data_IF_171765018576
#
_entry.id   IF_171765018576
#
_cell.length_a   1.000
_cell.length_b   1.000
_cell.length_c   1.000
_cell.angle_alpha   90.00
_cell.angle_beta   90.00
_cell.angle_gamma   90.00
#
_symmetry.space_group_name_H-M   'P 1'
#
loop_
_entity.id
_entity.type
_entity.pdbx_description
1 polymer ?
#
# COMPACT_ATOMS: atom_id res chain seq x y z
N UNK A 1 -44.29 31.93 23.56
CA UNK A 1 -43.09 31.44 22.48
C UNK A 1 -41.94 31.04 23.74
N UNK A 2 -41.86 30.11 24.22
CA UNK A 2 -40.51 30.13 25.09
C UNK A 2 -39.32 29.26 24.51
N UNK A 3 -38.28 29.68 24.28
CA UNK A 3 -36.81 29.47 23.94
C UNK A 3 -36.42 29.13 25.05
N UNK A 4 -36.39 27.66 25.28
CA UNK A 4 -34.99 27.06 26.48
C UNK A 4 -33.64 27.35 25.95
N UNK A 5 -32.87 27.76 26.57
CA UNK A 5 -30.97 27.58 25.80
C UNK A 5 -30.50 26.48 26.71
N UNK A 6 -30.03 25.35 25.94
CA UNK A 6 -29.45 24.18 26.94
C UNK A 6 -27.89 24.73 26.58
N UNK A 7 -27.20 25.28 28.00
CA UNK A 7 -25.86 25.09 27.95
C UNK A 7 -25.23 23.74 28.43
N UNK A 8 -24.81 23.49 27.28
CA UNK A 8 -23.66 22.22 27.44
C UNK A 8 -22.34 22.17 27.46
N UNK A 9 -22.23 22.16 29.09
CA UNK A 9 -20.63 22.24 29.74
C UNK A 9 -19.31 21.31 29.46
N UNK A 10 -18.77 22.35 28.72
CA UNK A 10 -17.50 20.97 28.29
C UNK A 10 -16.64 20.13 29.92
N UNK A 11 -16.50 19.12 29.88
CA UNK A 11 -15.31 19.04 30.65
C UNK A 11 -13.98 18.60 30.28
N UNK A 12 -12.95 19.20 30.42
CA UNK A 12 -12.02 19.47 30.13
C UNK A 12 -10.94 18.51 31.39
N UNK A 13 -10.52 17.27 31.08
CA UNK A 13 -9.67 16.79 32.21
C UNK A 13 -8.18 17.27 31.78
N UNK A 14 -7.45 17.72 32.99
CA UNK A 14 -6.15 18.34 32.90
C UNK A 14 -5.42 16.93 33.47
N UNK A 15 -4.42 16.38 32.77
CA UNK A 15 -3.64 15.26 33.21
C UNK A 15 -2.14 15.76 33.37
N UNK A 16 -1.80 16.03 34.71
CA UNK A 16 -0.52 16.70 34.98
C UNK A 16 0.47 15.59 35.05
N UNK A 17 1.53 15.75 34.33
CA UNK A 17 3.03 16.05 33.85
C UNK A 17 3.65 15.03 35.34
N UNK A 18 4.35 14.53 35.87
CA UNK A 18 5.66 14.44 36.86
C UNK A 18 6.20 13.35 35.74
N UNK A 19 7.47 13.99 35.02
CA UNK A 19 8.28 13.56 34.57
C UNK A 19 9.27 12.92 35.99
N UNK A 20 9.65 11.50 35.58
CA UNK A 20 10.77 10.97 36.57
C UNK A 20 11.82 10.67 35.25
N UNK A 21 13.42 10.93 35.69
CA UNK A 21 14.39 10.64 34.87
C UNK A 21 15.17 9.12 35.62
N UNK A 22 15.21 8.40 35.15
CA UNK A 22 16.26 7.32 35.08
C UNK A 22 16.57 6.56 33.88
N UNK A 23 18.50 6.73 33.75
CA UNK A 23 18.75 6.26 32.47
C UNK A 23 19.83 5.11 32.63
N UNK A 24 19.80 4.15 31.58
CA UNK A 24 20.80 3.23 31.59
C UNK A 24 20.74 1.49 31.38
N UNK A 25 21.06 1.03 30.42
CA UNK A 25 21.39 -0.65 29.94
C UNK A 25 20.24 -1.45 29.53
N UNK A 26 20.66 -1.96 28.79
CA UNK A 26 20.24 -3.56 28.15
C UNK A 26 21.29 -4.41 28.43
N UNK A 27 20.38 -5.70 29.05
CA UNK A 27 20.80 -6.87 28.17
C UNK A 27 20.54 -8.11 29.53
N UNK A 28 20.22 -8.80 29.05
CA UNK A 28 19.73 -10.37 29.17
C UNK A 28 18.96 -10.89 30.32
N UNK A 29 18.00 -11.83 29.91
CA UNK A 29 16.98 -13.05 30.12
C UNK A 29 17.04 -13.33 31.69
N UNK A 30 15.94 -14.04 32.49
CA UNK A 30 14.84 -15.01 31.97
C UNK A 30 13.69 -15.59 31.97
N UNK A 31 12.86 -16.61 31.45
CA UNK A 31 11.52 -16.70 32.02
C UNK A 31 10.73 -17.01 33.08
N UNK A 32 9.47 -16.04 33.17
CA UNK A 32 8.59 -17.11 33.72
C UNK A 32 7.05 -16.38 33.08
N UNK A 33 6.82 -17.12 33.26
CA UNK A 33 4.97 -17.20 32.13
C UNK A 33 3.66 -17.18 33.27
N UNK A 34 3.15 -16.36 33.46
CA UNK A 34 1.85 -16.60 33.52
C UNK A 34 0.58 -16.57 32.92
N UNK A 35 -0.36 -16.69 32.26
CA UNK A 35 -1.46 -17.13 31.59
C UNK A 35 -2.35 -15.58 31.71
N UNK A 36 -2.09 -14.68 31.04
CA UNK A 36 -2.17 -13.57 31.14
C UNK A 36 -3.90 -13.98 29.95
N UNK A 37 -4.67 -13.54 30.44
CA UNK A 37 -6.38 -13.61 29.75
C UNK A 37 -5.89 -12.09 28.80
N UNK A 38 -6.67 -12.50 27.15
CA UNK A 38 -5.76 -11.80 26.02
C UNK A 38 -6.73 -10.30 26.30
N UNK A 39 -5.82 -9.15 27.12
CA UNK A 39 -6.16 -7.87 26.93
C UNK A 39 -5.67 -7.30 25.47
N UNK A 40 -7.25 -6.90 25.01
CA UNK A 40 -7.60 -6.48 23.95
C UNK A 40 -7.46 -4.94 23.35
N UNK A 41 -6.88 -4.56 24.45
CA UNK A 41 -7.11 -2.63 24.04
C UNK A 41 -5.87 -2.49 23.48
N UNK A 42 -4.67 -3.40 22.96
CA UNK A 42 -3.06 -3.02 22.31
C UNK A 42 -3.47 -3.39 21.28
N UNK A 43 -3.90 -3.82 20.45
CA UNK A 43 -4.11 -4.82 19.24
C UNK A 43 -4.08 -3.83 17.48
N UNK A 44 -4.22 -2.77 17.81
CA UNK A 44 -4.36 -1.62 16.71
C UNK A 44 -3.28 -1.19 16.57
N UNK A 45 -1.97 -1.76 15.73
CA UNK A 45 -0.62 -1.14 15.29
C UNK A 45 -1.23 0.15 14.30
N UNK A 46 -0.22 0.92 14.72
CA UNK A 46 -0.72 1.93 14.04
C UNK A 46 -0.41 2.44 12.37
N UNK A 47 -0.58 1.24 11.59
CA UNK A 47 -0.37 0.84 10.16
C UNK A 47 -1.48 0.22 9.43
N UNK A 48 -2.15 1.10 8.13
CA UNK A 48 -3.23 0.82 7.84
C UNK A 48 -2.99 0.31 6.42
N UNK A 49 -1.54 0.21 5.77
CA UNK A 49 -1.54 -0.14 4.37
C UNK A 49 -0.05 -0.55 4.26
N UNK A 50 0.18 -1.19 3.61
CA UNK A 50 1.50 -1.35 2.86
C UNK A 50 2.54 -0.34 3.00
N UNK A 51 3.42 -0.53 3.80
CA UNK A 51 4.69 -0.05 4.17
C UNK A 51 4.77 1.10 3.37
N UNK A 52 4.55 2.57 3.33
CA UNK A 52 4.69 3.97 3.13
C UNK A 52 5.63 4.54 4.19
N UNK A 53 6.58 4.10 4.92
CA UNK A 53 6.57 4.83 6.53
C UNK A 53 7.69 6.01 6.05
N UNK A 54 8.57 6.02 5.10
CA UNK A 54 9.64 7.16 4.51
C UNK A 54 9.70 7.09 2.98
N UNK A 55 9.59 8.14 2.64
CA UNK A 55 9.29 8.72 1.28
C UNK A 55 10.48 8.06 0.17
N UNK A 56 11.87 7.78 1.41
CA UNK A 56 13.20 7.56 0.28
C UNK A 56 14.14 6.25 1.39
N UNK A 57 13.04 5.36 2.17
CA UNK A 57 13.58 4.48 2.72
C UNK A 57 12.72 2.89 2.20
N UNK A 58 13.14 2.14 1.19
CA UNK A 58 12.77 1.00 0.61
C UNK A 58 12.69 -0.01 1.47
N UNK A 59 13.56 -0.28 2.92
CA UNK A 59 13.41 -1.55 4.16
C UNK A 59 11.69 -1.25 4.64
N UNK A 60 11.07 0.19 4.81
CA UNK A 60 10.23 0.88 5.40
C UNK A 60 9.19 1.10 4.13
N UNK A 61 8.88 0.73 3.11
CA UNK A 61 8.73 1.54 2.06
C UNK A 61 8.27 -0.34 0.83
N UNK A 62 7.05 -0.37 0.86
CA UNK A 62 6.83 -1.75 0.16
C UNK A 62 6.28 -1.23 -1.16
N UNK A 63 5.57 -0.32 -1.13
CA UNK A 63 5.37 0.57 -2.83
C UNK A 63 6.38 0.91 -3.23
N UNK A 64 7.80 1.56 -2.46
CA UNK A 64 8.83 2.35 -3.40
C UNK A 64 9.23 1.00 -4.05
N UNK A 65 9.35 0.31 -2.85
CA UNK A 65 10.28 -1.25 -3.40
C UNK A 65 10.16 -1.96 -4.65
N UNK A 66 8.63 -1.89 -4.90
CA UNK A 66 7.70 -2.12 -5.79
C UNK A 66 8.46 -1.49 -7.09
N UNK A 67 8.20 -0.17 -7.18
CA UNK A 67 8.55 0.85 -7.82
C UNK A 67 10.05 0.37 -8.54
N UNK A 68 11.22 -0.34 -7.75
CA UNK A 68 12.57 -0.08 -8.09
C UNK A 68 13.13 -1.54 -8.25
N UNK A 69 11.99 -2.37 -8.05
CA UNK A 69 11.91 -3.53 -9.11
C UNK A 69 11.15 -3.61 -10.07
N UNK A 70 9.91 -2.66 -10.53
CA UNK A 70 9.45 -2.48 -12.01
C UNK A 70 10.22 -2.01 -12.63
N UNK A 71 11.56 -0.79 -12.27
CA UNK A 71 12.31 -0.41 -13.22
C UNK A 71 13.73 -1.28 -13.18
N UNK A 72 14.11 -2.08 -12.87
CA UNK A 72 15.24 -3.13 -13.02
C UNK A 72 14.56 -4.07 -14.21
N UNK A 73 12.58 -4.54 -14.09
CA UNK A 73 12.80 -5.11 -14.99
C UNK A 73 12.14 -4.54 -16.03
N UNK A 74 11.83 -3.10 -16.38
CA UNK A 74 12.10 -2.33 -17.78
C UNK A 74 13.80 -2.22 -18.19
N UNK A 75 14.54 -2.41 -17.15
CA UNK A 75 16.17 -1.86 -17.49
C UNK A 75 16.82 -3.10 -18.73
N UNK A 76 15.89 -4.24 -18.07
CA UNK A 76 16.29 -5.45 -18.86
C UNK A 76 16.16 -5.61 -20.55
N UNK A 77 15.15 -4.96 -20.35
CA UNK A 77 14.97 -4.78 -21.96
C UNK A 77 15.44 -3.73 -22.75
N UNK A 78 16.29 -3.90 -23.71
CA UNK A 78 17.03 -3.64 -24.65
C UNK A 78 16.36 -2.83 -25.62
N UNK A 79 15.62 -1.58 -25.26
CA UNK A 79 14.98 -0.85 -25.44
C UNK A 79 15.22 0.83 -25.73
N UNK A 80 15.27 1.29 -26.35
CA UNK A 80 16.16 2.67 -26.99
C UNK A 80 14.87 3.56 -25.97
N UNK A 81 13.36 3.30 -26.19
CA UNK A 81 12.36 4.07 -25.41
C UNK A 81 12.28 3.54 -24.00
N UNK A 82 12.83 2.47 -23.69
CA UNK A 82 13.23 2.20 -22.12
C UNK A 82 14.30 3.00 -21.29
N UNK A 83 15.03 3.03 -22.49
CA UNK A 83 16.20 3.90 -22.06
C UNK A 83 15.77 5.33 -21.32
N UNK A 84 15.13 5.70 -22.27
CA UNK A 84 14.65 7.35 -21.97
C UNK A 84 14.05 7.12 -20.81
N UNK A 85 13.21 6.77 -21.03
CA UNK A 85 11.81 6.62 -19.58
C UNK A 85 13.03 6.28 -18.52
N UNK A 86 13.75 5.43 -18.47
CA UNK A 86 14.52 5.44 -17.00
C UNK A 86 15.42 6.54 -16.78
N UNK A 87 15.62 7.07 -17.75
CA UNK A 87 16.46 8.24 -17.23
C UNK A 87 15.65 9.13 -16.44
N UNK A 88 14.54 9.92 -17.09
CA UNK A 88 13.30 10.65 -16.40
C UNK A 88 12.95 10.38 -14.98
N UNK A 89 12.59 8.54 -14.81
CA UNK A 89 12.52 8.32 -13.46
C UNK A 89 13.25 8.25 -12.67
N UNK A 90 14.43 8.55 -12.85
CA UNK A 90 16.05 8.71 -12.14
C UNK A 90 16.01 10.15 -11.76
N UNK A 91 15.69 10.54 -13.23
CA UNK A 91 16.33 12.35 -12.60
C UNK A 91 14.86 12.47 -11.50
N UNK A 92 13.84 12.40 -11.65
CA UNK A 92 12.15 12.99 -11.32
C UNK A 92 11.92 11.52 -9.97
N UNK A 93 13.07 11.14 -9.39
CA UNK A 93 13.26 10.02 -8.41
C UNK A 93 12.56 10.15 -7.10
N UNK A 94 12.61 11.48 -6.79
CA UNK A 94 12.30 12.22 -5.41
C UNK A 94 10.84 12.28 -5.74
N UNK A 95 10.37 13.05 -6.62
CA UNK A 95 8.67 13.25 -6.94
C UNK A 95 7.80 11.98 -6.90
N UNK A 96 8.60 11.16 -7.95
CA UNK A 96 7.66 9.87 -7.60
C UNK A 96 7.74 9.08 -6.53
N UNK A 97 8.65 8.75 -5.39
CA UNK A 97 8.98 8.46 -4.10
C UNK A 97 7.66 9.87 -3.17
N UNK A 98 8.03 10.73 -3.31
CA UNK A 98 7.08 11.64 -2.47
C UNK A 98 5.50 11.62 -2.83
N UNK A 99 5.41 11.14 -4.46
CA UNK A 99 3.76 10.78 -4.39
C UNK A 99 3.37 9.71 -3.77
N UNK A 100 4.07 8.47 -4.05
CA UNK A 100 4.13 7.43 -3.43
C UNK A 100 3.43 7.17 -1.70
N UNK A 101 4.79 8.05 -1.49
CA UNK A 101 4.67 8.25 -0.02
C UNK A 101 2.93 9.21 0.70
N UNK A 102 3.29 10.47 -0.27
CA UNK A 102 2.15 11.67 0.29
C UNK A 102 0.70 10.82 0.20
N UNK A 103 0.64 9.66 0.15
CA UNK A 103 -0.83 8.85 -0.54
C UNK A 103 -1.78 8.26 0.77
N UNK A 104 -0.36 7.68 1.81
CA UNK A 104 -0.87 7.12 2.74
C UNK A 104 -1.08 8.29 3.88
N UNK A 105 -0.17 9.12 3.50
CA UNK A 105 0.33 10.17 4.77
C UNK A 105 -0.62 11.48 4.46
N UNK A 106 -1.23 11.84 4.10
CA UNK A 106 -1.80 13.11 3.44
C UNK A 106 -2.81 13.43 2.82
N UNK A 107 -3.91 14.33 3.23
CA UNK A 107 -4.97 14.71 3.04
C UNK A 107 -5.03 15.43 1.36
N UNK A 108 -5.14 15.19 0.45
CA UNK A 108 -6.93 14.31 0.31
C UNK A 108 -6.88 12.81 0.18
N UNK A 109 -5.36 12.34 0.10
CA UNK A 109 -5.15 10.75 -0.66
C UNK A 109 -5.52 9.72 0.95
N UNK A 110 -5.17 9.81 1.74
CA UNK A 110 -5.45 9.09 3.12
C UNK A 110 -6.85 9.05 3.15
N UNK A 111 -8.06 9.78 2.93
CA UNK A 111 -9.34 9.91 3.04
C UNK A 111 -9.44 10.20 4.23
N UNK A 112 -8.68 11.08 5.45
CA UNK A 112 -9.19 11.40 6.87
C UNK A 112 -8.59 10.22 7.44
N UNK A 113 -7.57 9.68 7.15
CA UNK A 113 -7.46 8.21 7.91
C UNK A 113 -8.15 7.06 7.58
N UNK A 114 -9.42 7.44 6.96
CA UNK A 114 -10.20 5.76 6.52
C UNK A 114 -9.34 5.29 5.69
N UNK A 115 -8.52 5.70 4.14
CA UNK A 115 -8.08 4.85 3.35
C UNK A 115 -9.11 4.27 2.30
N UNK A 116 -9.92 4.72 2.54
CA UNK A 116 -11.76 4.24 1.65
C UNK A 116 -10.86 4.17 -0.14
N UNK A 117 -10.46 5.38 -0.60
CA UNK A 117 -9.34 5.50 -1.80
C UNK A 117 -8.55 4.33 -1.92
N UNK A 118 -8.01 4.12 -1.20
CA UNK A 118 -6.98 2.99 -1.27
C UNK A 118 -7.62 1.12 -1.92
N UNK A 119 -8.56 1.12 -1.32
CA UNK A 119 -9.55 -0.27 -1.72
C UNK A 119 -10.08 -0.32 -3.17
N UNK A 120 -10.37 -1.67 -3.75
CA UNK A 120 -11.21 -1.75 -4.62
C UNK A 120 -11.42 -2.98 -4.75
N UNK A 121 -12.47 -3.33 -4.78
CA UNK A 121 -13.01 -5.10 -5.17
C UNK A 121 -13.46 -5.19 -6.98
N UNK A 122 -12.76 -5.62 -7.64
CA UNK A 122 -12.80 -5.58 -8.98
C UNK A 122 -14.27 -6.85 -9.31
N UNK A 123 -14.87 -7.11 -8.50
CA UNK A 123 -15.73 -8.31 -8.71
C UNK A 123 -17.41 -6.98 -8.59
N UNK A 124 -17.33 -6.54 -7.35
CA UNK A 124 -18.36 -5.61 -6.80
C UNK A 124 -17.77 -3.76 -7.44
N UNK A 125 -16.93 -3.70 -8.02
CA UNK A 125 -17.09 -2.39 -8.51
C UNK A 125 -16.60 -1.50 -7.48
N UNK A 126 -16.63 -1.30 -6.35
CA UNK A 126 -16.57 -0.57 -5.42
C UNK A 126 -15.35 -0.63 -4.45
N UNK A 127 -15.39 0.18 -3.11
CA UNK A 127 -14.52 0.15 -2.12
C UNK A 127 -16.06 -0.25 -0.60
N UNK A 128 -14.99 -0.37 0.77
CA UNK A 128 -15.54 -0.72 1.54
C UNK A 128 -16.52 0.08 2.06
N UNK A 129 -16.55 1.12 1.67
CA UNK A 129 -17.89 2.16 2.11
C UNK A 129 -18.15 2.74 0.97
N UNK A 130 -19.33 1.96 0.40
CA UNK A 130 -20.79 2.68 -0.30
C UNK A 130 -20.76 3.86 -0.73
N UNK A 131 -21.11 4.58 -1.96
CA UNK A 131 -20.76 6.05 -2.21
C UNK A 131 -19.72 6.58 -2.27
N UNK A 132 -18.43 5.91 -1.97
CA UNK A 132 -16.77 6.96 -2.01
C UNK A 132 -15.90 6.78 -2.95
N UNK A 133 -15.25 7.31 -3.24
CA UNK A 133 -14.29 6.98 -4.35
C UNK A 133 -13.11 5.40 -4.16
N UNK A 134 -12.82 5.06 -5.05
CA UNK A 134 -12.30 3.74 -4.65
C UNK A 134 -10.71 3.75 -5.39
N UNK A 135 -9.95 3.02 -5.32
CA UNK A 135 -9.11 2.76 -6.20
C UNK A 135 -8.79 2.88 -7.58
N UNK A 136 -9.76 2.52 -8.13
CA UNK A 136 -9.56 2.26 -9.42
C UNK A 136 -10.13 4.14 -10.22
N UNK A 137 -10.73 4.61 -9.44
CA UNK A 137 -11.49 5.79 -9.73
C UNK A 137 -10.12 6.85 -9.53
N UNK A 138 -9.21 6.73 -8.21
CA UNK A 138 -8.28 7.57 -7.52
C UNK A 138 -6.85 7.26 -8.64
N UNK A 139 -6.63 5.92 -8.85
CA UNK A 139 -5.38 5.87 -9.84
C UNK A 139 -5.96 6.05 -11.32
N UNK A 140 -6.80 6.09 -12.08
CA UNK A 140 -7.00 6.42 -13.03
C UNK A 140 -7.32 8.11 -13.11
N UNK A 141 -7.72 9.04 -11.95
CA UNK A 141 -7.61 10.44 -11.67
C UNK A 141 -6.08 10.61 -12.19
N UNK A 142 -5.16 10.55 -10.47
CA UNK A 142 -3.72 10.88 -10.84
C UNK A 142 -3.13 10.55 -12.21
N UNK A 143 -3.44 9.57 -12.56
CA UNK A 143 -2.33 8.79 -14.26
C UNK A 143 -2.53 10.21 -14.88
N UNK A 144 -4.03 10.67 -15.33
CA UNK A 144 -4.35 11.63 -16.30
C UNK A 144 -3.98 12.80 -16.39
N UNK A 145 -4.32 13.13 -14.76
CA UNK A 145 -3.40 14.66 -14.52
C UNK A 145 -1.73 14.15 -14.57
N UNK A 146 -1.01 13.14 -14.17
CA UNK A 146 0.15 12.76 -14.32
C UNK A 146 0.73 13.53 -16.15
N UNK A 147 -0.25 12.75 -16.90
CA UNK A 147 -0.01 13.01 -18.22
C UNK A 147 -0.41 14.20 -18.88
N UNK A 148 -1.13 15.16 -18.17
CA UNK A 148 -1.48 16.20 -18.42
C UNK A 148 -0.52 17.13 -18.55
N UNK A 149 -0.16 17.31 -17.23
CA UNK A 149 1.05 18.03 -16.35
C UNK A 149 2.59 17.47 -17.13
N UNK A 150 2.70 16.25 -17.55
CA UNK A 150 4.17 16.26 -18.33
C UNK A 150 3.67 16.74 -20.09
N UNK A 151 2.82 16.66 -20.45
CA UNK A 151 2.43 17.34 -21.57
C UNK A 151 2.52 18.82 -21.87
N UNK A 152 2.33 19.56 -20.25
CA UNK A 152 2.35 20.84 -19.78
C UNK A 152 3.69 21.39 -19.62
N UNK A 153 4.68 20.30 -19.78
CA UNK A 153 6.17 20.71 -19.17
C UNK A 153 5.82 20.64 -17.45
N UNK A 154 5.23 20.35 -17.00
CA UNK A 154 5.14 20.25 -15.24
C UNK A 154 5.58 19.16 -15.12
N UNK A 155 7.02 19.09 -15.30
CA UNK A 155 7.61 17.63 -15.08
C UNK A 155 7.68 17.21 -13.57
N UNK A 156 8.01 17.97 -12.60
CA UNK A 156 7.89 17.34 -10.94
C UNK A 156 6.80 17.24 -10.45
N UNK A 157 5.35 17.69 -10.83
CA UNK A 157 4.34 17.48 -10.48
C UNK A 157 3.64 16.74 -11.30
N UNK A 158 3.93 15.73 -12.58
CA UNK A 158 3.58 14.74 -13.31
C UNK A 158 4.38 13.58 -12.67
N UNK A 159 5.72 13.73 -12.38
CA UNK A 159 6.04 12.65 -11.69
C UNK A 159 5.39 12.27 -10.02
N UNK A 160 5.43 13.42 -9.90
CA UNK A 160 4.71 13.39 -8.36
C UNK A 160 3.38 12.62 -8.40
N UNK A 161 2.45 13.17 -9.63
CA UNK A 161 1.36 12.57 -9.58
C UNK A 161 1.44 11.13 -9.91
N UNK A 162 2.05 10.85 -10.96
CA UNK A 162 2.50 9.18 -11.14
C UNK A 162 2.86 9.09 -10.36
N UNK A 163 3.37 9.28 -8.89
CA UNK A 163 3.76 8.28 -8.21
C UNK A 163 3.04 8.38 -6.71
N UNK A 164 1.46 8.90 -6.83
CA UNK A 164 0.04 8.93 -6.40
C UNK A 164 -0.32 7.70 -7.15
N UNK A 165 -0.44 7.98 -8.38
CA UNK A 165 -1.08 6.47 -9.30
C UNK A 165 -0.41 5.11 -8.97
N UNK A 166 0.96 5.20 -9.07
CA UNK A 166 1.86 4.17 -8.74
C UNK A 166 1.12 3.66 -7.43
N UNK A 167 1.13 4.31 -6.30
CA UNK A 167 0.17 3.71 -5.14
C UNK A 167 -0.77 3.01 -5.04
N UNK A 168 -1.92 4.17 -5.90
CA UNK A 168 -3.00 2.88 -5.49
C UNK A 168 -3.29 1.93 -6.57
N UNK A 169 -2.62 1.73 -7.47
CA UNK A 169 -1.96 0.43 -9.04
C UNK A 169 -1.32 -0.66 -7.49
N UNK A 170 -0.37 -0.11 -6.43
CA UNK A 170 -0.03 -1.23 -6.23
C UNK A 170 -0.73 -1.65 -4.45
N UNK A 171 -1.24 -1.16 -4.22
CA UNK A 171 -2.38 -1.61 -3.18
C UNK A 171 -3.45 -2.45 -3.69
N UNK A 172 -3.94 -1.96 -4.98
CA UNK A 172 -4.62 -3.22 -6.06
C UNK A 172 -3.45 -4.42 -6.23
N UNK A 173 -2.88 -4.39 -6.10
CA UNK A 173 -1.68 -6.03 -6.24
C UNK A 173 -1.89 -6.45 -4.92
N UNK A 174 -2.45 -6.30 -3.85
CA UNK A 174 -2.87 -6.83 -2.57
C UNK A 174 -4.10 -7.23 -2.62
N UNK A 175 -4.26 -8.85 -2.03
CA UNK A 175 -5.96 -9.18 -2.47
C UNK A 175 -6.42 -9.00 -1.11
N UNK A 176 -6.05 -8.24 -0.16
CA UNK A 176 -7.02 -7.60 1.42
C UNK A 176 -7.40 -6.32 0.44
N UNK A 177 -6.80 -5.41 0.25
CA UNK A 177 -7.31 -4.35 -0.87
C UNK A 177 -8.43 -4.29 -1.77
N UNK A 178 -7.91 -5.23 -2.93
CA UNK A 178 -8.88 -6.17 -3.77
C UNK A 178 -9.67 -6.79 -3.43
N UNK A 179 -10.00 -6.87 -1.85
CA UNK A 179 -11.12 -7.82 -1.49
C UNK A 179 -12.09 -6.72 -0.43
N UNK A 180 -11.87 -5.40 0.17
CA UNK A 180 -12.14 -4.69 0.81
C UNK A 180 -12.04 -5.42 2.26
N UNK A 181 -10.57 -5.99 2.67
CA UNK A 181 -10.52 -6.81 3.81
C UNK A 181 -9.40 -5.87 4.25
N UNK A 182 -10.30 -4.81 5.48
CA UNK A 182 -9.66 -4.10 6.10
C UNK A 182 -8.67 -4.05 7.43
N UNK A 183 -8.33 -2.83 7.44
CA UNK A 183 -7.51 -3.55 9.59
C UNK A 183 -8.33 -3.73 10.50
N UNK A 184 -10.12 -3.53 10.47
CA UNK A 184 -10.91 -3.64 10.95
C UNK A 184 -11.76 -5.08 11.11
N UNK A 185 -11.54 -5.62 9.75
CA UNK A 185 -11.54 -6.92 9.51
C UNK A 185 -11.75 -7.48 10.26
N UNK A 186 -12.27 -8.95 10.43
CA UNK A 186 -11.99 -10.00 11.38
C UNK A 186 -10.97 -11.15 10.78
N UNK A 187 -10.04 -11.26 11.21
CA UNK A 187 -9.83 -10.72 12.61
C UNK A 187 -8.90 -9.28 12.86
N UNK A 188 -9.48 -8.23 13.64
CA UNK A 188 -8.70 -7.33 13.57
C UNK A 188 -7.17 -7.50 13.98
N UNK A 189 -6.48 -6.15 12.91
CA UNK A 189 -5.21 -6.03 12.90
C UNK A 189 -4.53 -7.21 12.13
N UNK A 190 -4.97 -7.63 11.15
CA UNK A 190 -4.66 -8.99 10.61
C UNK A 190 -4.05 -8.45 9.47
N UNK A 191 -4.40 -7.31 8.76
CA UNK A 191 -4.40 -6.92 7.24
C UNK A 191 -2.78 -6.03 8.13
N UNK A 192 -3.02 -5.15 8.28
CA UNK A 192 -1.69 -4.46 9.17
C UNK A 192 -0.19 -5.21 9.15
N UNK A 193 -0.88 -6.24 10.25
CA UNK A 193 0.43 -7.15 10.69
C UNK A 193 1.06 -7.75 9.62
N UNK A 194 -0.07 -8.68 8.53
CA UNK A 194 0.73 -8.91 7.59
C UNK A 194 1.31 -8.12 6.64
N UNK A 195 1.04 -6.66 6.07
CA UNK A 195 1.82 -5.70 5.67
C UNK A 195 3.62 -5.44 6.30
N UNK A 196 3.46 -5.53 7.76
CA UNK A 196 4.60 -5.75 8.15
C UNK A 196 5.50 -6.93 8.19
N UNK A 197 4.60 -7.79 8.24
CA UNK A 197 5.15 -9.31 7.84
C UNK A 197 6.01 -9.05 6.85
N UNK A 198 5.23 -8.98 5.40
CA UNK A 198 5.64 -8.40 3.73
C UNK A 198 7.39 -7.76 4.10
N UNK A 199 7.38 -6.67 4.98
CA UNK A 199 8.11 -5.65 4.86
C UNK A 199 9.73 -6.39 5.30
N UNK A 200 9.17 -7.48 6.03
CA UNK A 200 10.63 -8.41 6.23
C UNK A 200 11.13 -9.47 5.59
N UNK A 201 10.19 -9.76 4.07
CA UNK A 201 10.52 -11.25 3.90
C UNK A 201 10.49 -10.57 2.09
N UNK A 202 10.11 -8.99 1.81
CA UNK A 202 10.06 -9.01 0.41
C UNK A 202 11.40 -8.88 -0.17
N UNK A 203 12.15 -8.99 -0.01
CA UNK A 203 13.99 -8.75 -0.17
C UNK A 203 14.41 -10.18 -1.01
N UNK A 204 13.14 -11.11 -0.37
CA UNK A 204 13.81 -12.53 -0.73
C UNK A 204 12.97 -12.98 -2.48
N UNK A 205 11.68 -12.01 -2.57
CA UNK A 205 11.33 -11.57 -3.89
C UNK A 205 11.41 -11.34 -4.53
N UNK A 206 12.38 -10.89 -4.70
CA UNK A 206 13.09 -9.36 -5.56
C UNK A 206 12.73 -9.85 -7.00
N UNK A 207 12.97 -8.87 -8.06
CA UNK A 207 12.98 -9.23 -9.77
C UNK A 207 13.85 -10.02 -10.20
N UNK A 208 13.91 -11.05 -11.10
CA UNK A 208 14.89 -12.16 -11.36
C UNK A 208 15.12 -11.70 -12.53
N UNK A 209 16.41 -12.18 -13.27
CA UNK A 209 16.14 -12.17 -14.74
C UNK A 209 15.25 -12.63 -15.87
N UNK A 210 14.75 -13.46 -15.48
CA UNK A 210 13.97 -13.99 -15.76
C UNK A 210 12.36 -13.21 -16.25
N UNK A 211 12.26 -12.25 -15.49
CA UNK A 211 11.00 -11.62 -15.10
C UNK A 211 11.00 -10.94 -16.90
N UNK A 212 9.60 -10.99 -17.01
CA UNK A 212 9.55 -9.53 -18.25
C UNK A 212 8.34 -8.65 -17.88
N UNK A 213 7.96 -7.75 -18.58
CA UNK A 213 7.15 -6.69 -18.65
C UNK A 213 5.96 -7.40 -18.90
N UNK A 214 4.68 -7.50 -17.72
CA UNK A 214 3.42 -7.84 -17.91
C UNK A 214 2.45 -6.77 -18.65
N UNK A 215 1.40 -6.73 -19.71
CA UNK A 215 0.89 -6.35 -19.96
C UNK A 215 -0.26 -6.51 -20.51
N UNK A 216 -0.85 -5.61 -20.10
CA UNK A 216 -2.82 -5.71 -20.50
C UNK A 216 -2.93 -5.20 -21.50
N UNK A 217 -4.39 -5.99 -22.11
CA UNK A 217 -4.60 -5.39 -23.44
C UNK A 217 -6.15 -4.63 -23.14
N UNK A 218 -5.58 -3.37 -22.03
CA UNK A 218 -6.89 -2.62 -22.24
C UNK A 218 -5.59 -1.29 -22.56
N UNK A 219 -6.74 -0.16 -22.68
CA UNK A 219 -6.04 1.11 -23.22
C UNK A 219 -6.78 2.40 -21.72
N UNK A 220 -7.10 1.78 -21.19
CA UNK A 220 -7.46 3.10 -19.51
C UNK A 220 -6.75 2.54 -18.75
N UNK A 221 -6.30 3.52 -17.93
CA UNK A 221 -5.19 3.51 -16.07
C UNK A 221 -6.97 2.69 -15.37
N UNK A 222 -7.73 2.90 -15.67
CA UNK A 222 -9.00 2.57 -14.82
C UNK A 222 -9.05 0.67 -14.96
N UNK A 223 -9.28 0.60 -16.20
CA UNK A 223 -8.67 -1.02 -16.55
C UNK A 223 -7.56 -1.82 -16.43
N UNK A 224 -6.57 -1.13 -16.25
CA UNK A 224 -4.82 -1.61 -16.23
C UNK A 224 -5.03 -1.87 -14.59
N UNK A 225 -5.62 -1.00 -13.75
CA UNK A 225 -5.88 -1.11 -12.72
C UNK A 225 -7.05 -2.61 -12.04
N UNK A 226 -8.02 -2.53 -13.06
CA UNK A 226 -8.76 -3.85 -12.27
C UNK A 226 -8.12 -4.86 -12.89
N UNK A 227 -7.97 -4.64 -14.11
CA UNK A 227 -7.03 -6.08 -14.29
C UNK A 227 -6.23 -6.64 -13.70
N UNK A 228 -5.06 -5.31 -12.93
CA UNK A 228 -4.39 -5.63 -11.69
C UNK A 228 -4.83 -6.46 -10.77
N UNK A 229 -6.14 -5.58 -10.02
CA UNK A 229 -7.40 -5.89 -9.07
C UNK A 229 -7.80 -7.67 -9.04
N UNK A 230 -8.12 -8.19 -10.33
CA UNK A 230 -8.74 -9.12 -10.42
C UNK A 230 -7.77 -10.45 -10.12
N UNK A 231 -6.34 -9.93 -10.56
CA UNK A 231 -5.17 -11.38 -10.25
C UNK A 231 -4.49 -11.09 -8.83
N UNK A 232 -5.13 -9.95 -8.12
CA UNK A 232 -4.78 -10.04 -6.41
C UNK A 232 -6.34 -10.10 -5.34
N UNK A 233 -7.05 -10.51 -6.26
CA UNK A 233 -8.20 -10.88 -5.74
C UNK A 233 -8.43 -12.48 -6.15
N UNK A 234 -7.59 -12.78 -6.86
CA UNK A 234 -7.90 -14.66 -7.38
C UNK A 234 -7.01 -15.52 -6.15
N UNK A 235 -6.17 -14.54 -5.44
CA UNK A 235 -4.95 -14.69 -5.12
C UNK A 235 -5.67 -14.70 -2.82
N UNK A 236 -6.47 -14.05 -2.86
CA UNK A 236 -7.33 -13.41 -1.27
C UNK A 236 -7.33 -14.98 -0.81
N UNK A 237 -8.08 -16.28 -0.67
CA UNK A 237 -7.91 -17.41 -0.15
C UNK A 237 -7.17 -17.58 0.30
N UNK A 238 -5.61 -17.47 -0.67
CA UNK A 238 -4.37 -17.84 -0.65
C UNK A 238 -3.34 -17.57 0.98
N UNK A 239 -4.04 -15.87 1.02
CA UNK A 239 -3.39 -15.65 2.24
C UNK A 239 -4.36 -15.41 3.53
N UNK A 240 -5.73 -14.90 3.28
CA UNK A 240 -7.26 -15.31 4.17
C UNK A 240 -7.59 -16.23 3.86
N UNK A 241 -7.86 -17.06 4.88
CA UNK A 241 -8.27 -18.18 4.97
C UNK A 241 -8.81 -19.05 6.30
N UNK A 242 -9.32 -19.44 6.71
CA UNK A 242 -9.98 -20.26 8.03
C UNK A 242 -8.51 -20.80 9.00
N UNK A 243 -7.23 -21.35 7.88
CA UNK A 243 -6.04 -21.46 8.68
C UNK A 243 -5.02 -20.69 9.20
N UNK A 244 -4.94 -19.47 8.13
CA UNK A 244 -4.14 -18.23 9.03
C UNK A 244 -5.57 -17.45 10.00
N UNK A 245 -6.24 -17.06 9.32
CA UNK A 245 -7.29 -16.89 10.45
C UNK A 245 -6.82 -17.50 11.53
N UNK A 246 -6.96 -18.46 11.97
CA UNK A 246 -6.88 -19.46 13.11
C UNK A 246 -5.62 -19.01 13.83
N UNK A 247 -4.53 -19.34 13.46
CA UNK A 247 -3.35 -19.03 13.54
C UNK A 247 -2.90 -17.76 13.95
N UNK A 248 -3.49 -16.87 13.58
CA UNK A 248 -3.50 -15.31 14.01
C UNK A 248 -3.65 -15.45 15.69
N UNK A 249 -4.97 -15.15 15.26
CA UNK A 249 -5.46 -15.60 16.73
C UNK A 249 -4.90 -16.18 17.71
N UNK A 250 -4.60 -17.52 17.51
CA UNK A 250 -3.62 -18.39 18.79
C UNK A 250 -2.55 -17.53 18.85
N UNK A 251 -2.07 -16.27 18.09
CA UNK A 251 -0.76 -15.79 18.48
C UNK A 251 0.43 -16.39 18.24
N UNK A 252 0.20 -17.43 17.26
CA UNK A 252 1.60 -18.56 16.73
C UNK A 252 1.83 -18.02 15.38
N UNK A 253 3.16 -18.34 15.04
CA UNK A 253 3.73 -17.78 13.93
C UNK A 253 3.51 -18.81 12.43
N UNK A 254 2.92 -19.57 12.63
CA UNK A 254 2.39 -20.61 11.63
C UNK A 254 1.46 -19.90 10.28
N UNK A 255 0.38 -19.23 10.30
CA UNK A 255 0.15 -18.04 9.04
C UNK A 255 0.95 -17.26 8.43
N UNK A 256 2.37 -16.75 8.91
CA UNK A 256 3.63 -16.42 7.93
C UNK A 256 4.32 -17.44 7.14
N UNK A 257 4.50 -18.57 7.71
CA UNK A 257 4.84 -19.73 7.01
C UNK A 257 3.88 -19.71 5.47
N UNK A 258 2.36 -20.03 6.26
CA UNK A 258 1.76 -20.32 5.38
C UNK A 258 1.45 -19.60 4.32
N UNK A 259 1.50 -18.23 4.25
CA UNK A 259 1.24 -17.15 3.30
C UNK A 259 2.42 -16.32 2.88
N UNK A 260 3.84 -17.39 2.95
CA UNK A 260 4.84 -16.87 2.53
C UNK A 260 5.30 -16.93 1.12
N UNK A 261 4.70 -17.73 0.41
CA UNK A 261 5.24 -18.38 -0.82
C UNK A 261 3.81 -17.30 -1.79
N UNK A 262 2.63 -17.28 -1.21
CA UNK A 262 1.65 -16.42 -2.17
C UNK A 262 1.89 -15.51 -1.86
N UNK A 263 1.99 -15.03 -0.62
CA UNK A 263 2.86 -13.53 -0.83
C UNK A 263 4.13 -12.77 -1.96
N UNK A 264 4.87 -14.02 -1.71
CA UNK A 264 5.98 -14.19 -2.78
C UNK A 264 5.64 -13.69 -4.44
N UNK A 265 5.04 -14.94 -4.79
CA UNK A 265 4.17 -14.46 -6.21
C UNK A 265 3.01 -13.68 -6.51
N UNK A 266 2.54 -12.99 -5.36
CA UNK A 266 2.03 -11.42 -5.32
C UNK A 266 2.92 -10.54 -5.58
N UNK A 267 4.05 -10.78 -4.89
CA UNK A 267 5.21 -9.07 -5.00
C UNK A 267 5.86 -9.22 -6.36
N UNK A 268 6.53 -10.72 -6.81
CA UNK A 268 6.84 -10.66 -8.50
C UNK A 268 5.67 -10.18 -9.57
N UNK A 269 4.36 -10.40 -8.97
CA UNK A 269 3.32 -10.31 -10.32
C UNK A 269 3.00 -8.63 -10.29
N UNK A 270 3.27 -7.88 -9.10
CA UNK A 270 2.85 -7.04 -8.97
C UNK A 270 4.44 -5.74 -9.41
N UNK A 271 5.18 -6.31 -9.30
CA UNK A 271 6.60 -5.88 -9.87
C UNK A 271 6.29 -6.04 -11.42
N UNK A 272 5.55 -7.25 -12.15
CA UNK A 272 5.59 -7.36 -13.44
C UNK A 272 4.68 -6.42 -14.36
N UNK A 273 3.62 -6.35 -13.49
CA UNK A 273 2.28 -5.43 -13.98
C UNK A 273 2.34 -4.20 -14.12
N UNK A 274 3.30 -3.93 -12.45
CA UNK A 274 3.80 -2.67 -12.77
C UNK A 274 4.96 -1.98 -13.19
N UNK A 275 5.83 -2.85 -13.97
CA UNK A 275 6.39 -2.38 -15.08
C UNK A 275 5.41 -2.18 -16.10
N UNK A 276 4.52 -2.74 -16.67
CA UNK A 276 3.76 -2.49 -17.60
C UNK A 276 3.14 -1.33 -17.26
N UNK A 277 2.32 -1.25 -16.08
CA UNK A 277 1.73 0.11 -16.24
C UNK A 277 2.72 1.63 -16.06
N UNK A 278 3.79 1.20 -15.90
CA UNK A 278 4.99 2.66 -16.40
C UNK A 278 5.07 2.81 -17.82
N UNK A 279 5.44 1.80 -18.39
CA UNK A 279 5.18 1.62 -19.81
C UNK A 279 4.22 2.07 -20.72
N UNK A 280 3.05 1.80 -19.98
CA UNK A 280 1.72 2.27 -20.48
C UNK A 280 1.55 3.69 -20.22
N UNK A 281 2.22 4.52 -19.21
CA UNK A 281 2.01 5.67 -18.93
C UNK A 281 2.84 6.71 -20.08
N UNK A 282 4.21 6.20 -20.40
CA UNK A 282 4.88 6.38 -21.27
C UNK A 282 4.50 6.80 -22.12
N UNK A 283 4.20 5.71 -22.74
CA UNK A 283 3.49 5.87 -24.40
C UNK A 283 2.41 6.57 -24.48
N UNK A 284 1.55 6.65 -23.44
CA UNK A 284 0.31 7.57 -23.73
C UNK A 284 1.10 9.11 -23.44
N UNK A 285 1.86 9.51 -22.41
CA UNK A 285 2.87 10.64 -22.64
C UNK A 285 3.22 11.11 -24.05
N UNK A 286 3.92 10.28 -24.62
CA UNK A 286 5.06 10.06 -26.11
C UNK A 286 3.63 10.15 -26.94
N UNK A 287 2.41 10.41 -27.27
CA UNK A 287 1.15 10.44 -27.58
C UNK A 287 0.83 11.69 -27.81
#
# INVERSE_FOLDING_TARGET
>A
MRINKISLGIYVFIFALTASLMKVNACSDDHLMQPQTPNIEHKLPHKLSWSAERPLDEKANTHLWLFKQARKILAKENNGAYKELLEMLNKYYKEVAQGIFDADHKNPYYDCSTFVSHFYNPTKDNTYLPGFKNAKQTCGKYFKQALQDYKEDKLNTAFYKLGLSIHYFTDCSQPMHANNFTAVSNPIGFHSVYENYVDSIKCNYQATESMEVKKFCVDTPEEWLRENAKRAQADYDKIVNANTKKSYLEGNSKWKKDIDKPTGERLQDSMQTLAGFIDFWYKKADQ
#
